data_IF_860102746851
#
_entry.id   IF_860102746851
#
_cell.length_a   1.000
_cell.length_b   1.000
_cell.length_c   1.000
_cell.angle_alpha   90.00
_cell.angle_beta   90.00
_cell.angle_gamma   90.00
#
_symmetry.space_group_name_H-M   'P 1'
#
loop_
_entity.id
_entity.type
_entity.pdbx_description
1 polymer ?
#
# COMPACT_ATOMS: atom_id res chain seq x y z
N UNK A 1 -14.42 51.53 56.99
CA UNK A 1 -13.97 50.31 57.05
C UNK A 1 -12.78 50.03 56.17
N UNK A 2 -12.47 49.16 56.74
CA UNK A 2 -11.57 47.75 56.30
C UNK A 2 -11.06 46.94 57.37
N UNK A 3 -11.25 45.96 57.90
CA UNK A 3 -10.84 44.86 58.61
C UNK A 3 -10.08 43.81 57.71
N UNK A 4 -8.44 43.40 58.54
CA UNK A 4 -8.00 42.05 58.66
C UNK A 4 -7.82 40.84 57.88
N UNK A 5 -6.68 40.58 58.37
CA UNK A 5 -5.47 39.47 57.91
C UNK A 5 -5.45 39.26 56.48
N UNK A 6 -3.63 38.91 56.48
CA UNK A 6 -3.09 38.13 55.96
C UNK A 6 -3.46 36.64 56.51
N UNK A 7 -3.68 35.32 55.47
CA UNK A 7 -3.36 34.13 55.60
C UNK A 7 -2.64 33.64 54.71
N UNK A 8 -2.58 32.42 54.86
CA UNK A 8 -1.33 31.67 54.79
C UNK A 8 -1.99 30.59 53.47
N UNK A 9 -0.60 30.35 52.35
CA UNK A 9 0.06 28.79 52.04
C UNK A 9 -1.94 28.06 51.18
N UNK A 10 -1.38 28.11 49.78
CA UNK A 10 -1.89 26.97 49.27
C UNK A 10 -1.06 26.71 47.51
N UNK A 11 -0.71 25.53 47.71
CA UNK A 11 0.10 24.78 46.82
C UNK A 11 -1.11 24.36 45.63
N UNK A 12 -1.50 24.80 44.63
CA UNK A 12 -2.66 23.65 44.05
C UNK A 12 -1.74 24.28 42.38
N UNK A 13 -1.64 22.58 42.19
CA UNK A 13 -1.34 22.29 40.57
C UNK A 13 -1.98 23.03 39.25
N UNK A 14 -1.30 23.74 38.63
CA UNK A 14 -1.42 23.91 36.98
C UNK A 14 -1.06 23.40 36.39
N UNK A 15 -1.45 22.24 36.20
CA UNK A 15 -0.66 21.68 35.15
C UNK A 15 -1.11 21.88 33.79
N UNK A 16 -0.21 22.07 33.14
CA UNK A 16 -0.17 22.86 31.78
C UNK A 16 -0.62 21.45 30.95
N UNK A 17 -2.24 21.55 30.97
CA UNK A 17 -2.66 20.56 29.49
C UNK A 17 -1.84 21.01 28.25
N UNK A 18 -0.98 20.37 27.97
CA UNK A 18 -0.79 20.07 26.26
C UNK A 18 -1.65 19.24 25.86
N UNK A 19 -2.97 20.57 25.03
CA UNK A 19 -3.42 19.51 24.13
C UNK A 19 -2.94 19.15 23.04
N UNK A 20 -2.81 17.62 23.19
CA UNK A 20 -2.32 16.72 22.50
C UNK A 20 -3.36 16.85 21.44
N UNK A 21 -3.91 17.92 20.38
CA UNK A 21 -4.39 17.48 18.90
C UNK A 21 -3.79 16.64 18.37
N UNK A 22 -4.75 15.28 18.59
CA UNK A 22 -5.02 14.41 17.97
C UNK A 22 -5.07 14.69 16.68
N UNK A 23 -3.81 15.03 15.61
CA UNK A 23 -4.19 14.94 14.41
C UNK A 23 -4.91 13.69 13.75
N UNK A 24 -6.44 13.69 13.51
CA UNK A 24 -7.09 12.86 13.61
C UNK A 24 -6.19 12.30 11.87
N UNK A 25 -5.46 11.45 12.06
CA UNK A 25 -4.59 10.25 11.04
C UNK A 25 -6.19 10.28 9.93
N UNK A 26 -5.89 10.44 8.29
CA UNK A 26 -6.83 10.05 7.18
C UNK A 26 -6.71 8.59 7.71
N UNK A 27 -7.98 8.14 8.50
CA UNK A 27 -8.47 6.70 8.16
C UNK A 27 -8.09 6.33 6.95
N UNK A 28 -7.38 5.78 6.42
CA UNK A 28 -7.23 5.17 5.02
C UNK A 28 -8.04 3.63 5.04
N UNK A 29 -9.01 4.00 4.84
CA UNK A 29 -9.91 2.36 5.00
C UNK A 29 -9.39 1.32 4.23
N UNK A 30 -8.53 0.23 4.73
CA UNK A 30 -8.07 -0.48 4.42
C UNK A 30 -9.40 -1.58 3.62
N UNK A 31 -9.11 -1.70 2.26
CA UNK A 31 -10.02 -2.56 1.43
C UNK A 31 -9.67 -4.59 2.25
N UNK A 32 -10.12 -5.02 2.76
CA UNK A 32 -9.77 -6.50 3.07
C UNK A 32 -10.31 -7.22 2.48
N UNK A 33 -10.90 -6.81 1.80
CA UNK A 33 -11.54 -7.74 0.67
C UNK A 33 -10.91 -8.14 -0.53
N UNK A 34 -10.69 -6.78 -1.18
CA UNK A 34 -9.62 -6.71 -2.30
C UNK A 34 -8.00 -7.58 -1.72
N UNK A 35 -7.73 -7.16 -0.48
CA UNK A 35 -6.10 -7.69 -0.14
C UNK A 35 -6.66 -9.30 0.36
N UNK A 36 -7.78 -9.76 0.36
CA UNK A 36 -8.00 -11.23 0.69
C UNK A 36 -8.11 -12.01 -1.03
N UNK A 37 -8.70 -11.05 -1.65
CA UNK A 37 -8.66 -11.43 -3.89
C UNK A 37 -7.62 -11.81 -3.94
N UNK A 38 -6.81 -10.53 -3.67
CA UNK A 38 -5.09 -10.27 -4.47
C UNK A 38 -4.25 -11.68 -3.72
N UNK A 39 -4.97 -12.03 -2.63
CA UNK A 39 -3.68 -12.83 -1.18
C UNK A 39 -4.09 -14.47 -1.84
N UNK A 40 -5.22 -14.81 -2.47
CA UNK A 40 -6.04 -15.99 -2.98
C UNK A 40 -6.03 -16.19 -3.92
N UNK A 41 -5.18 -15.47 -4.98
CA UNK A 41 -4.86 -15.55 -6.29
C UNK A 41 -3.66 -15.07 -6.79
N UNK A 42 -2.93 -15.42 -5.50
CA UNK A 42 -1.24 -15.92 -5.49
C UNK A 42 -0.37 -14.20 -6.02
N UNK A 43 -1.19 -12.84 -6.41
CA UNK A 43 -0.77 -11.96 -6.89
C UNK A 43 -0.16 -11.42 -5.90
N UNK A 44 -0.35 -11.35 -4.59
CA UNK A 44 0.90 -11.01 -3.40
C UNK A 44 2.51 -12.11 -3.35
N UNK A 45 2.03 -12.82 -3.80
CA UNK A 45 3.58 -13.88 -3.97
C UNK A 45 4.58 -13.24 -4.71
N UNK A 46 4.83 -12.35 -6.06
CA UNK A 46 5.28 -11.54 -7.03
C UNK A 46 5.63 -10.14 -6.76
N UNK A 47 4.16 -9.54 -6.20
CA UNK A 47 3.90 -8.19 -6.49
C UNK A 47 3.74 -7.85 -4.77
N UNK A 48 4.58 -6.59 -4.58
CA UNK A 48 4.41 -6.09 -3.23
C UNK A 48 3.26 -4.73 -3.71
N UNK A 49 2.35 -4.42 -2.97
CA UNK A 49 1.24 -3.30 -2.83
C UNK A 49 2.25 -1.80 -2.33
N UNK A 50 2.78 -1.43 -2.00
CA UNK A 50 3.62 -0.66 -1.89
C UNK A 50 4.68 -0.52 -2.16
N UNK A 51 5.81 0.30 -2.32
CA UNK A 51 7.26 0.39 -3.04
C UNK A 51 8.14 -0.11 -1.37
N UNK A 52 9.00 -0.94 -1.41
CA UNK A 52 9.69 -1.38 -0.12
C UNK A 52 10.69 -0.73 0.11
N UNK A 53 11.51 0.28 1.05
CA UNK A 53 12.44 0.30 0.87
C UNK A 53 13.42 -0.93 1.36
N UNK A 54 14.35 -0.69 1.07
CA UNK A 54 15.30 -2.18 0.77
C UNK A 54 14.91 -3.35 1.43
N UNK A 55 14.56 -4.89 0.83
CA UNK A 55 14.31 -5.96 2.05
C UNK A 55 15.44 -6.18 2.61
N UNK A 56 15.25 -6.61 3.92
CA UNK A 56 16.32 -6.86 4.99
C UNK A 56 16.53 -8.14 4.67
N UNK A 57 17.06 -8.65 3.39
CA UNK A 57 18.10 -9.38 3.24
C UNK A 57 20.28 -9.09 2.56
N UNK A 58 20.92 -8.94 3.15
CA UNK A 58 21.97 -8.30 3.45
C UNK A 58 22.59 -8.38 1.70
N UNK A 59 23.29 -7.57 1.86
CA UNK A 59 24.78 -7.21 1.09
C UNK A 59 24.75 -7.28 -0.51
N UNK A 60 23.70 -7.53 -1.17
CA UNK A 60 23.68 -6.71 -2.48
C UNK A 60 22.71 -6.01 -3.40
N UNK A 61 22.77 -4.41 -3.51
CA UNK A 61 22.15 -3.33 -4.01
C UNK A 61 21.06 -3.95 -4.30
N UNK A 62 19.98 -3.11 -3.82
CA UNK A 62 18.73 -3.48 -3.26
C UNK A 62 17.94 -4.19 -4.49
N UNK A 63 17.48 -5.41 -3.77
CA UNK A 63 17.40 -6.75 -4.74
C UNK A 63 16.15 -6.34 -4.99
N UNK A 64 15.85 -6.12 -6.37
CA UNK A 64 14.67 -5.69 -7.15
C UNK A 64 13.37 -6.56 -6.65
N UNK A 65 12.22 -6.29 -6.59
CA UNK A 65 10.69 -6.55 -6.45
C UNK A 65 10.89 -7.84 -7.64
N UNK A 66 10.19 -8.73 -7.11
CA UNK A 66 9.96 -9.82 -8.32
C UNK A 66 8.56 -9.14 -9.37
N UNK A 67 7.72 -9.08 -9.21
CA UNK A 67 6.97 -8.00 -9.83
C UNK A 67 6.79 -6.83 -9.59
N UNK A 68 6.31 -5.47 -10.54
CA UNK A 68 6.65 -4.33 -9.98
C UNK A 68 5.50 -4.17 -8.82
N UNK A 69 5.71 -3.16 -7.93
CA UNK A 69 4.97 -2.83 -6.73
C UNK A 69 3.60 -2.56 -7.43
N UNK A 70 2.49 -2.80 -6.94
CA UNK A 70 1.43 -1.88 -7.45
C UNK A 70 1.27 -0.62 -7.18
N UNK A 71 1.53 0.14 -6.42
CA UNK A 71 1.73 1.75 -6.49
C UNK A 71 2.20 1.92 -8.01
N UNK A 72 3.42 1.17 -8.03
CA UNK A 72 4.23 1.72 -9.17
C UNK A 72 3.65 1.36 -10.34
N UNK A 73 2.42 0.58 -10.05
CA UNK A 73 1.73 0.29 -11.84
C UNK A 73 0.63 1.35 -12.15
N UNK A 74 -0.03 1.63 -10.71
CA UNK A 74 -1.22 2.74 -10.65
C UNK A 74 -0.84 4.02 -11.24
N UNK A 75 0.62 4.59 -10.48
CA UNK A 75 0.96 5.69 -10.93
C UNK A 75 1.64 5.97 -12.50
N UNK A 76 2.12 4.22 -13.33
CA UNK A 76 2.51 4.34 -14.16
C UNK A 76 1.38 4.45 -15.60
N UNK A 77 0.24 3.50 -15.07
CA UNK A 77 -0.97 4.15 -16.02
C UNK A 77 -2.29 4.97 -15.94
N UNK A 78 -1.93 5.98 -14.33
CA UNK A 78 -2.39 7.02 -14.35
C UNK A 78 -2.82 7.84 -15.49
N UNK A 79 -4.47 7.84 -15.74
CA UNK A 79 -5.14 8.27 -16.34
C UNK A 79 -4.84 8.24 -17.87
N UNK A 80 -4.51 6.42 -17.88
CA UNK A 80 -4.23 6.00 -19.21
C UNK A 80 -5.79 5.10 -19.49
N UNK A 81 -6.94 5.27 -19.59
CA UNK A 81 -7.79 4.57 -19.78
C UNK A 81 -7.77 3.37 -20.77
N UNK A 82 -6.81 3.14 -21.87
CA UNK A 82 -6.75 2.59 -22.87
C UNK A 82 -5.46 1.52 -22.44
N UNK A 83 -5.02 1.36 -20.80
CA UNK A 83 -4.41 0.96 -20.14
C UNK A 83 -5.13 -0.37 -19.44
N UNK A 84 -6.47 0.35 -19.54
CA UNK A 84 -7.19 -1.06 -18.75
C UNK A 84 -7.04 -2.41 -19.21
N UNK A 85 -7.55 -2.31 -20.31
CA UNK A 85 -7.79 -3.22 -20.87
C UNK A 85 -6.77 -4.42 -21.27
N UNK A 86 -4.97 -3.50 -21.47
CA UNK A 86 -4.09 -3.80 -22.08
C UNK A 86 -3.71 -4.62 -20.45
N UNK A 87 -3.79 -4.26 -19.40
CA UNK A 87 -3.66 -4.90 -18.17
C UNK A 87 -4.53 -6.13 -17.94
N UNK A 88 -6.00 -6.30 -17.98
CA UNK A 88 -6.15 -7.45 -18.31
C UNK A 88 -6.03 -8.34 -19.00
N UNK A 89 -5.72 -8.14 -20.02
CA UNK A 89 -5.28 -9.22 -21.02
C UNK A 89 -3.79 -9.65 -20.95
N UNK A 90 -2.99 -8.63 -20.09
CA UNK A 90 -1.78 -9.11 -19.48
C UNK A 90 -1.61 -10.48 -18.39
N UNK A 91 -3.21 -9.71 -17.38
CA UNK A 91 -3.08 -10.75 -16.50
C UNK A 91 -3.73 -11.89 -16.68
N UNK A 92 -4.89 -11.89 -17.76
CA UNK A 92 -4.92 -13.38 -17.87
C UNK A 92 -4.19 -14.09 -19.01
N UNK A 93 -3.14 -13.17 -19.82
CA UNK A 93 -2.31 -14.14 -20.89
C UNK A 93 -0.97 -14.58 -20.28
N UNK A 94 -0.66 -13.64 -19.53
CA UNK A 94 1.02 -13.39 -18.95
C UNK A 94 1.59 -12.25 -19.71
N UNK A 95 2.69 -11.77 -19.24
CA UNK A 95 3.60 -10.45 -20.05
C UNK A 95 4.37 -11.59 -20.95
N UNK A 96 4.87 -10.71 -22.17
CA UNK A 96 5.79 -11.07 -22.88
C UNK A 96 7.50 -11.12 -22.19
N UNK A 97 8.23 -12.15 -22.28
CA UNK A 97 9.12 -12.41 -21.64
C UNK A 97 10.45 -11.51 -21.92
N UNK A 98 10.26 -11.16 -23.18
CA UNK A 98 11.29 -10.28 -23.74
C UNK A 98 10.85 -9.03 -23.92
N UNK A 99 9.92 -8.52 -23.38
CA UNK A 99 8.86 -7.53 -23.57
C UNK A 99 9.61 -6.01 -22.35
N UNK A 100 9.80 -5.26 -22.72
CA UNK A 100 10.97 -4.32 -21.73
C UNK A 100 10.45 -3.49 -20.62
N UNK A 101 8.67 -4.09 -20.57
CA UNK A 101 7.87 -3.12 -19.62
C UNK A 101 8.42 -2.82 -18.75
N UNK A 102 9.35 -3.69 -17.35
CA UNK A 102 9.89 -3.38 -16.16
C UNK A 102 10.90 -3.30 -16.25
N UNK A 103 11.87 -3.81 -17.28
CA UNK A 103 13.02 -3.83 -17.82
C UNK A 103 14.10 -3.09 -16.30
N UNK A 104 14.64 -3.67 -15.61
CA UNK A 104 15.89 -2.86 -14.85
C UNK A 104 14.84 -2.60 -13.32
N UNK A 105 13.59 -2.42 -13.42
CA UNK A 105 12.62 -2.19 -12.31
C UNK A 105 12.16 -3.39 -11.27
N UNK A 106 11.68 -4.39 -12.25
CA UNK A 106 11.58 -5.96 -11.68
C UNK A 106 12.45 -7.42 -11.78
N UNK A 107 12.72 -8.15 -10.58
CA UNK A 107 13.35 -8.85 -11.19
C UNK A 107 13.20 -10.19 -12.30
N UNK A 108 11.70 -10.39 -12.29
CA UNK A 108 11.07 -11.19 -13.30
C UNK A 108 11.02 -11.15 -14.66
N UNK A 109 11.21 -12.05 -15.33
CA UNK A 109 11.21 -12.33 -16.95
C UNK A 109 9.67 -11.81 -17.19
N UNK A 110 9.06 -12.55 -16.83
CA UNK A 110 8.04 -12.42 -16.87
C UNK A 110 6.52 -12.85 -15.85
N UNK A 111 5.83 -12.17 -15.95
CA UNK A 111 4.12 -12.62 -15.26
C UNK A 111 3.93 -13.64 -16.03
N UNK A 112 3.75 -14.71 -15.17
CA UNK A 112 2.68 -16.09 -15.81
C UNK A 112 1.26 -15.53 -16.38
N UNK A 113 0.61 -16.77 -17.07
CA UNK A 113 -1.08 -16.29 -17.08
C UNK A 113 -1.78 -16.60 -15.79
N UNK A 114 -2.95 -16.22 -15.55
CA UNK A 114 -3.42 -16.12 -14.36
C UNK A 114 -5.02 -16.92 -15.08
N UNK A 115 -4.53 -18.33 -15.13
CA UNK A 115 -5.61 -19.36 -15.67
C UNK A 115 -6.65 -19.62 -14.77
N UNK A 116 -6.41 -19.11 -13.74
CA UNK A 116 -7.41 -19.86 -11.93
C UNK A 116 -8.67 -18.74 -11.98
N UNK A 117 -8.22 -17.54 -12.82
CA UNK A 117 -8.80 -15.67 -11.86
C UNK A 117 -9.70 -16.05 -13.37
N UNK A 118 -11.08 -15.51 -12.74
CA UNK A 118 -12.21 -15.25 -13.65
C UNK A 118 -11.82 -13.51 -14.02
N UNK A 119 -12.19 -13.84 -15.58
CA UNK A 119 -12.06 -12.04 -15.71
C UNK A 119 -12.85 -10.93 -14.72
N UNK A 120 -13.89 -11.09 -14.52
CA UNK A 120 -14.45 -9.72 -13.42
C UNK A 120 -13.38 -9.88 -12.19
N UNK A 121 -12.90 -10.81 -11.39
CA UNK A 121 -11.76 -10.54 -10.36
C UNK A 121 -10.98 -9.99 -10.88
N UNK A 122 -10.23 -10.10 -12.16
CA UNK A 122 -9.21 -9.39 -12.97
C UNK A 122 -9.65 -8.07 -12.84
N UNK A 123 -10.52 -7.79 -13.35
CA UNK A 123 -11.38 -6.13 -13.61
C UNK A 123 -11.10 -5.64 -12.25
N UNK A 124 -11.92 -6.10 -11.50
CA UNK A 124 -12.01 -5.97 -9.79
C UNK A 124 -10.49 -5.81 -8.85
N UNK A 125 -9.76 -6.38 -9.51
CA UNK A 125 -8.15 -6.11 -8.64
C UNK A 125 -7.57 -5.36 -9.46
N UNK A 126 -7.93 -4.71 -10.67
CA UNK A 126 -6.88 -3.45 -11.36
C UNK A 126 -7.64 -2.64 -11.84
N UNK A 127 -8.71 -2.22 -11.15
CA UNK A 127 -9.97 -1.37 -10.63
C UNK A 127 -9.33 -1.43 -9.47
N UNK A 128 -9.60 -1.43 -8.48
CA UNK A 128 -8.81 -1.53 -7.28
C UNK A 128 -7.17 -1.11 -7.25
N UNK A 129 -5.84 -1.70 -8.23
CA UNK A 129 -5.09 -1.29 -8.23
C UNK A 129 -4.55 -0.16 -8.76
N UNK A 130 -5.14 0.41 -9.66
CA UNK A 130 -5.09 1.66 -11.01
C UNK A 130 -5.31 2.60 -9.48
N UNK A 131 -6.33 2.87 -8.59
CA UNK A 131 -6.09 4.10 -7.58
C UNK A 131 -6.13 3.75 -6.39
N UNK A 132 -4.89 2.96 -6.29
CA UNK A 132 -3.50 3.43 -5.18
C UNK A 132 -2.95 4.71 -5.35
N UNK A 133 -3.02 5.50 -4.23
CA UNK A 133 -1.88 6.29 -4.08
C UNK A 133 -1.05 5.71 -3.03
N UNK A 134 0.02 6.69 -2.71
CA UNK A 134 1.24 6.84 -1.79
C UNK A 134 0.76 5.83 -0.10
N UNK A 135 -0.66 6.91 0.24
CA UNK A 135 -1.28 6.31 1.70
C UNK A 135 -1.66 5.47 1.68
N UNK A 136 -2.14 5.20 0.54
CA UNK A 136 -3.35 4.13 0.69
C UNK A 136 -2.76 2.48 0.49
N UNK A 137 -1.57 2.99 -0.63
CA UNK A 137 -0.48 1.79 -0.86
C UNK A 137 0.01 1.31 0.44
N UNK A 138 0.45 2.13 1.26
CA UNK A 138 1.24 1.67 2.36
C UNK A 138 0.14 1.27 3.61
N UNK A 139 -0.91 1.85 3.70
CA UNK A 139 -1.82 1.17 4.88
C UNK A 139 -2.17 -0.04 4.24
N UNK A 140 -2.42 -0.54 2.96
CA UNK A 140 -2.49 -2.27 2.22
C UNK A 140 -1.71 -3.01 2.74
N UNK A 141 -0.14 -2.22 2.05
CA UNK A 141 0.84 -3.28 2.69
C UNK A 141 0.84 -3.57 3.69
N UNK A 142 1.01 -2.67 4.84
CA UNK A 142 0.82 -2.68 6.51
C UNK A 142 -0.33 -3.78 6.93
N UNK A 143 -1.33 -3.34 6.00
CA UNK A 143 -2.39 -4.69 6.41
C UNK A 143 -2.08 -6.28 5.94
N UNK A 144 -1.35 -6.00 5.01
CA UNK A 144 -1.04 -7.79 4.32
C UNK A 144 -0.04 -7.82 5.54
N UNK A 145 1.45 -7.26 5.94
CA UNK A 145 1.99 -8.00 6.76
C UNK A 145 1.40 -8.35 7.77
N UNK A 146 0.25 -7.32 8.64
CA UNK A 146 -0.28 -7.55 9.61
C UNK A 146 -0.82 -9.38 9.79
N UNK A 147 -1.21 -9.41 8.64
CA UNK A 147 -2.15 -11.34 8.34
C UNK A 147 -1.17 -12.34 8.69
N UNK A 148 -2.02 -13.27 9.58
CA UNK A 148 -0.76 -14.62 9.48
C UNK A 148 -0.37 -15.15 8.08
N UNK A 149 0.55 -15.66 8.49
CA UNK A 149 1.25 -16.50 7.40
C UNK A 149 0.33 -17.92 6.65
#
# INVERSE_FOLDING_TARGET
MSLIAACAAGLLFNGAAWATEAVESPETTVDVEMLTLLKNNACLNCHDISVQEKSKQGDSAASLPFGPPYLLVAQRYAGNEAAFEELVYTVLHGSNPYGKHWKEEAAGIAMPPMVTVSEEHVRTMLTWILKLDEASAQAAQAAVNAQPK
#
